data_IF_582369698642
#
_entry.id   IF_582369698642
#
_cell.length_a   1.000
_cell.length_b   1.000
_cell.length_c   1.000
_cell.angle_alpha   90.00
_cell.angle_beta   90.00
_cell.angle_gamma   90.00
#
_symmetry.space_group_name_H-M   'P 1'
#
loop_
_entity.id
_entity.type
_entity.pdbx_description
1 polymer ?
#
# COMPACT_ATOMS: atom_id res chain seq x y z
N UNK A 1 35.80 -24.16 -22.84
CA UNK A 1 35.34 -22.44 -22.91
C UNK A 1 36.41 -21.23 -22.58
N UNK A 2 36.49 -20.52 -23.29
CA UNK A 2 37.85 -19.14 -22.68
C UNK A 2 36.64 -18.60 -21.73
N UNK A 3 37.57 -17.90 -20.70
CA UNK A 3 37.30 -16.94 -19.81
C UNK A 3 36.99 -15.43 -20.69
N UNK A 4 37.71 -15.07 -21.03
CA UNK A 4 36.69 -14.21 -22.30
C UNK A 4 35.30 -14.08 -22.34
N UNK A 5 35.22 -15.15 -23.10
CA UNK A 5 33.47 -15.77 -23.83
C UNK A 5 32.48 -15.39 -22.46
N UNK A 6 33.05 -16.11 -21.39
CA UNK A 6 32.42 -15.98 -20.07
C UNK A 6 31.87 -14.61 -19.89
N UNK A 7 32.84 -14.51 -19.40
CA UNK A 7 32.45 -12.83 -18.88
C UNK A 7 31.69 -11.57 -20.04
N UNK A 8 32.60 -11.56 -21.54
CA UNK A 8 31.70 -10.92 -22.71
C UNK A 8 30.22 -11.53 -23.07
N UNK A 9 30.39 -12.40 -22.62
CA UNK A 9 28.33 -13.24 -23.70
C UNK A 9 28.11 -13.75 -22.37
N UNK A 10 28.21 -14.45 -21.91
CA UNK A 10 27.54 -15.40 -20.85
C UNK A 10 26.79 -14.38 -19.42
N UNK A 11 27.80 -13.77 -19.18
CA UNK A 11 26.94 -12.90 -17.79
C UNK A 11 26.20 -11.93 -18.27
N UNK A 12 26.23 -10.97 -19.59
CA UNK A 12 25.87 -9.92 -20.14
C UNK A 12 24.65 -10.81 -19.93
N UNK A 13 24.39 -11.73 -20.60
CA UNK A 13 23.09 -12.73 -21.52
C UNK A 13 21.94 -13.21 -19.78
N UNK A 14 23.11 -13.52 -18.83
CA UNK A 14 22.40 -13.90 -17.71
C UNK A 14 21.90 -12.74 -16.77
N UNK A 15 22.30 -11.49 -16.85
CA UNK A 15 22.28 -10.06 -16.25
C UNK A 15 20.98 -9.43 -17.07
N UNK A 16 20.95 -9.97 -18.06
CA UNK A 16 19.59 -9.44 -19.19
C UNK A 16 18.86 -10.43 -18.79
N UNK A 17 18.64 -11.28 -18.91
CA UNK A 17 17.34 -12.61 -18.35
C UNK A 17 16.72 -11.91 -17.01
N UNK A 18 17.55 -12.02 -15.63
CA UNK A 18 17.55 -11.37 -14.41
C UNK A 18 16.63 -9.81 -14.52
N UNK A 19 17.28 -9.30 -15.22
CA UNK A 19 16.89 -8.04 -14.81
C UNK A 19 15.48 -7.64 -15.85
N UNK A 20 14.91 -8.40 -16.86
CA UNK A 20 14.07 -8.17 -17.81
C UNK A 20 12.89 -9.72 -17.20
N UNK A 21 13.21 -10.46 -17.10
CA UNK A 21 12.35 -11.44 -16.96
C UNK A 21 11.61 -11.39 -14.78
N UNK A 22 13.05 -11.89 -14.35
CA UNK A 22 13.40 -12.04 -12.67
C UNK A 22 12.71 -10.67 -12.00
N UNK A 23 13.31 -9.84 -11.87
CA UNK A 23 13.11 -8.32 -11.15
C UNK A 23 11.85 -7.78 -11.38
N UNK A 24 11.11 -8.07 -12.76
CA UNK A 24 9.54 -7.39 -13.10
C UNK A 24 8.97 -8.58 -12.47
N UNK A 25 8.86 -10.04 -12.40
CA UNK A 25 8.09 -11.15 -12.00
C UNK A 25 8.19 -10.82 -10.27
N UNK A 26 9.38 -10.59 -9.69
CA UNK A 26 9.17 -10.46 -8.65
C UNK A 26 8.37 -9.00 -7.64
N UNK A 27 8.82 -8.24 -8.57
CA UNK A 27 7.77 -6.97 -8.34
C UNK A 27 6.10 -6.88 -8.49
N UNK A 28 6.17 -7.65 -9.42
CA UNK A 28 4.60 -7.66 -9.46
C UNK A 28 3.71 -8.75 -8.56
N UNK A 29 4.54 -9.37 -7.79
CA UNK A 29 4.05 -9.96 -6.82
C UNK A 29 4.08 -9.74 -5.63
N UNK A 30 5.09 -8.78 -5.28
CA UNK A 30 5.74 -7.66 -4.50
C UNK A 30 4.59 -6.34 -4.09
N UNK A 31 4.33 -6.01 -5.54
CA UNK A 31 2.78 -4.82 -5.15
C UNK A 31 1.51 -5.32 -5.06
N UNK A 32 1.18 -6.38 -5.35
CA UNK A 32 -0.24 -6.78 -4.64
C UNK A 32 -0.33 -6.55 -3.40
N UNK A 33 0.62 -7.37 -2.77
CA UNK A 33 0.97 -7.89 -1.26
C UNK A 33 1.22 -6.23 -0.63
N UNK A 34 1.74 -5.37 -1.19
CA UNK A 34 2.10 -4.30 -0.56
C UNK A 34 0.80 -3.68 -0.88
N UNK A 35 -0.04 -3.24 -1.73
CA UNK A 35 -1.31 -2.24 -1.43
C UNK A 35 -2.17 -3.86 -1.12
N UNK A 36 -1.94 -4.78 -0.88
CA UNK A 36 -3.46 -5.25 0.37
C UNK A 36 -2.67 -4.60 2.04
N UNK A 37 -1.32 -4.65 1.88
CA UNK A 37 -1.23 -4.86 3.54
C UNK A 37 -2.00 -3.29 3.86
N UNK A 38 -1.18 -1.89 2.60
CA UNK A 38 -1.49 -0.59 2.69
C UNK A 38 -2.98 -0.73 3.12
N UNK A 39 -3.88 -1.35 2.28
CA UNK A 39 -5.20 -0.98 2.45
C UNK A 39 -5.60 -1.20 4.02
N UNK A 40 -5.10 -2.85 4.05
CA UNK A 40 -5.36 -3.32 5.45
C UNK A 40 -4.95 -2.20 6.63
N UNK A 41 -4.38 -1.95 6.78
CA UNK A 41 -4.08 -0.30 8.14
C UNK A 41 -4.40 0.60 7.65
N UNK A 42 -5.09 0.99 6.44
CA UNK A 42 -5.91 2.10 5.89
C UNK A 42 -7.33 1.96 6.49
N UNK A 43 -7.59 0.95 6.22
CA UNK A 43 -8.67 0.34 6.83
C UNK A 43 -9.13 0.54 8.85
N UNK A 44 -8.12 -0.15 9.16
CA UNK A 44 -7.23 -0.21 11.08
C UNK A 44 -7.74 0.99 11.10
N UNK A 45 -7.18 2.25 10.86
CA UNK A 45 -6.41 3.03 10.98
C UNK A 45 -7.98 4.15 11.36
N UNK A 46 -8.45 4.10 10.23
CA UNK A 46 -10.01 4.89 10.13
C UNK A 46 -10.95 4.44 11.03
N UNK A 47 -10.85 2.98 11.02
CA UNK A 47 -12.11 2.47 12.52
C UNK A 47 -11.17 2.80 13.00
N UNK A 48 -10.35 3.10 13.65
CA UNK A 48 -9.93 3.62 14.96
C UNK A 48 -9.66 4.72 15.00
N UNK A 49 -9.62 5.88 14.08
CA UNK A 49 -9.96 7.32 13.70
C UNK A 49 -11.40 7.16 14.50
N UNK A 50 -12.47 6.62 13.55
CA UNK A 50 -13.70 6.77 14.04
C UNK A 50 -14.31 6.24 15.47
N UNK A 51 -13.56 5.11 16.19
CA UNK A 51 -13.89 5.24 17.52
C UNK A 51 -13.03 6.02 18.12
N UNK A 52 -12.30 6.63 18.20
CA UNK A 52 -11.63 7.88 19.27
C UNK A 52 -12.22 9.12 19.13
N UNK A 53 -12.50 10.00 17.69
CA UNK A 53 -13.10 11.27 17.27
C UNK A 53 -14.87 10.88 17.38
N UNK A 54 -15.69 11.06 17.89
CA UNK A 54 -16.84 10.34 18.20
C UNK A 54 -18.09 11.84 17.83
N UNK A 55 -17.46 12.75 17.82
CA UNK A 55 -18.18 14.53 17.60
C UNK A 55 -18.45 15.24 16.15
N UNK A 56 -19.18 15.38 16.48
CA UNK A 56 -20.03 16.15 14.78
C UNK A 56 -18.87 17.02 14.32
N UNK A 57 -18.22 17.12 13.63
CA UNK A 57 -16.79 18.45 12.93
C UNK A 57 -15.61 17.65 13.20
N UNK A 58 -15.41 16.71 13.90
CA UNK A 58 -13.71 16.12 13.68
C UNK A 58 -13.13 15.35 12.59
N UNK A 59 -13.93 15.69 11.58
CA UNK A 59 -13.46 15.14 10.27
C UNK A 59 -11.97 15.33 9.79
N UNK A 60 -11.46 16.53 10.22
CA UNK A 60 -9.87 16.98 10.21
C UNK A 60 -9.03 16.01 11.59
N UNK A 61 -9.12 15.72 12.47
CA UNK A 61 -8.45 15.46 13.40
C UNK A 61 -8.55 13.64 13.09
N UNK A 62 -9.94 13.20 12.67
CA UNK A 62 -9.43 11.92 12.22
C UNK A 62 -8.61 11.34 11.12
N UNK A 63 -8.85 12.82 10.02
CA UNK A 63 -7.79 12.46 9.22
C UNK A 63 -6.64 12.51 9.63
N UNK A 64 -5.90 13.72 10.17
CA UNK A 64 -4.43 13.34 11.11
C UNK A 64 -4.55 12.54 11.64
N UNK A 65 -4.85 12.01 12.31
CA UNK A 65 -5.09 10.70 12.65
C UNK A 65 -4.54 9.59 12.00
N UNK A 66 -5.15 9.44 11.06
CA UNK A 66 -4.98 8.01 10.13
C UNK A 66 -4.10 8.81 9.37
N UNK A 67 -3.78 9.72 8.72
CA UNK A 67 -2.03 10.19 8.22
C UNK A 67 -1.06 9.87 8.91
N UNK A 68 -0.76 10.29 10.43
CA UNK A 68 0.05 9.63 11.23
C UNK A 68 0.32 8.40 11.60
N UNK A 69 -0.91 7.54 11.73
CA UNK A 69 -0.64 6.38 11.79
C UNK A 69 0.34 5.54 11.08
N UNK A 70 -0.32 5.86 9.52
CA UNK A 70 -0.07 5.39 8.27
C UNK A 70 1.80 5.50 8.37
N UNK A 71 2.15 6.58 8.25
CA UNK A 71 3.20 7.25 8.70
C UNK A 71 4.06 6.65 9.51
N UNK A 72 3.84 6.36 10.10
CA UNK A 72 4.30 5.54 11.74
C UNK A 72 4.44 4.31 11.44
N UNK A 73 4.03 3.33 10.36
CA UNK A 73 4.18 2.51 9.84
C UNK A 73 4.58 2.19 8.53
N UNK A 74 5.75 3.13 8.27
CA UNK A 74 6.34 3.15 7.01
C UNK A 74 6.00 2.97 5.51
N UNK A 75 4.31 2.75 5.75
CA UNK A 75 4.02 2.84 4.52
C UNK A 75 4.23 3.48 3.52
N UNK A 76 4.91 2.81 2.56
CA UNK A 76 5.63 3.56 0.87
C UNK A 76 4.46 3.69 0.10
N UNK A 77 3.72 4.59 0.19
CA UNK A 77 2.32 5.18 -0.83
C UNK A 77 2.47 6.39 -1.15
N UNK A 78 1.86 6.82 -2.10
CA UNK A 78 1.93 8.35 -2.32
C UNK A 78 0.72 9.18 -1.73
N UNK A 79 0.62 10.87 -1.20
CA UNK A 79 0.17 11.47 -0.48
C UNK A 79 -1.77 11.23 -0.95
N UNK A 80 -1.19 11.38 -2.43
CA UNK A 80 -2.80 10.82 -3.05
C UNK A 80 -3.33 9.66 -3.24
N UNK A 81 -2.34 8.52 -3.08
CA UNK A 81 -3.01 7.23 -3.02
C UNK A 81 -3.41 6.93 -2.14
N UNK A 82 -2.59 7.39 -0.33
CA UNK A 82 -3.27 7.25 0.73
C UNK A 82 -4.38 7.95 0.96
N UNK A 83 -4.67 9.62 0.65
CA UNK A 83 -6.20 9.99 0.47
C UNK A 83 -7.11 9.56 -0.01
N UNK A 84 -6.95 8.58 -1.45
CA UNK A 84 -8.16 8.07 -2.14
C UNK A 84 -8.38 6.50 -1.33
N UNK A 85 -7.71 5.48 -0.63
CA UNK A 85 -7.58 4.75 0.29
C UNK A 85 -8.21 4.88 1.26
N UNK A 86 -8.24 6.55 2.11
CA UNK A 86 -8.81 6.66 2.82
C UNK A 86 -10.51 6.96 2.77
N UNK A 87 -10.13 8.01 1.75
CA UNK A 87 -11.95 7.82 1.73
C UNK A 87 -13.00 6.62 0.89
N UNK A 88 -11.79 5.80 0.20
CA UNK A 88 -12.49 4.62 0.34
C UNK A 88 -13.22 3.97 1.61
N UNK A 89 -12.11 3.63 2.22
CA UNK A 89 -12.40 2.73 3.78
C UNK A 89 -13.47 3.85 4.67
N UNK A 90 -13.49 4.90 4.29
CA UNK A 90 -14.37 6.11 5.26
C UNK A 90 -15.95 5.24 4.25
N UNK A 91 -15.46 5.51 3.10
CA UNK A 91 -17.23 5.50 2.26
C UNK A 91 -17.42 3.63 2.66
N UNK A 92 -16.46 2.38 2.55
CA UNK A 92 -17.16 1.59 3.05
C UNK A 92 -17.57 1.12 4.52
N UNK A 93 -16.59 1.67 5.25
CA UNK A 93 -17.60 1.70 6.79
C UNK A 93 -18.49 2.43 6.88
N UNK A 94 -19.07 3.42 6.30
CA UNK A 94 -20.33 4.26 6.25
C UNK A 94 -21.21 3.00 5.68
N UNK A 95 -21.09 2.45 4.53
CA UNK A 95 -21.87 1.20 3.82
C UNK A 95 -22.51 0.61 4.91
N UNK A 96 -21.52 -0.11 5.38
CA UNK A 96 -21.23 -1.27 6.79
C UNK A 96 -22.54 -0.79 7.84
N UNK A 97 -22.23 0.61 8.39
CA UNK A 97 -22.88 1.15 9.27
C UNK A 97 -24.68 1.31 9.02
N UNK A 98 -24.54 1.74 7.98
CA UNK A 98 -25.96 1.44 7.18
C UNK A 98 -26.81 0.61 6.99
N UNK A 99 -26.09 -0.82 6.52
CA UNK A 99 -26.67 -2.06 7.03
C UNK A 99 -26.99 -2.61 8.12
N UNK A 100 -26.20 -2.21 8.88
CA UNK A 100 -26.45 -2.51 10.47
C UNK A 100 -27.65 -1.72 10.96
N UNK A 101 -28.12 -0.77 10.49
CA UNK A 101 -29.28 -0.16 11.00
C UNK A 101 -30.69 -0.13 10.17
N UNK A 102 -30.32 -0.97 8.98
CA UNK A 102 -31.61 -1.69 8.69
C UNK A 102 -31.86 -3.50 9.23
#
# INVERSE_FOLDING_TARGET
MNIDIIVKVIIPILGAILTYLIVPFIKSKTTEKQRDNAKFWVQVAVEAAEQIYREKGQGKLKKEYVVDFLTSKCIDITMEESDVLIEAAVKELNMIKDKALE
#
